data_IF_382218656694
#
_entry.id   IF_382218656694
#
_cell.length_a   1.000
_cell.length_b   1.000
_cell.length_c   1.000
_cell.angle_alpha   90.00
_cell.angle_beta   90.00
_cell.angle_gamma   90.00
#
_symmetry.space_group_name_H-M   'P 1'
#
loop_
_entity.id
_entity.type
_entity.pdbx_description
1 polymer ?
#
# COMPACT_ATOMS: atom_id res chain seq x y z
N UNK A 1 -29.96 6.57 3.21
CA UNK A 1 -28.72 7.31 4.47
C UNK A 1 -27.51 6.80 3.85
N UNK A 2 -26.93 7.37 2.94
CA UNK A 2 -25.06 7.47 2.47
C UNK A 2 -24.57 7.13 3.96
N UNK A 3 -24.21 5.90 3.99
CA UNK A 3 -23.07 5.64 5.35
C UNK A 3 -21.73 6.64 4.47
N UNK A 4 -21.49 7.59 5.27
CA UNK A 4 -19.84 8.13 4.94
C UNK A 4 -19.24 7.43 5.39
N UNK A 5 -18.57 6.17 5.04
CA UNK A 5 -17.63 5.13 5.74
C UNK A 5 -16.39 5.86 6.13
N UNK A 6 -16.07 6.49 7.61
CA UNK A 6 -14.79 6.70 8.14
C UNK A 6 -13.44 6.09 7.34
N UNK A 7 -13.45 6.64 5.83
CA UNK A 7 -12.25 6.19 5.91
C UNK A 7 -10.75 6.24 6.25
N UNK A 8 -10.22 5.31 6.76
CA UNK A 8 -8.94 5.33 7.41
C UNK A 8 -8.02 6.64 7.15
N UNK A 9 -7.64 7.17 7.89
CA UNK A 9 -6.83 8.50 7.24
C UNK A 9 -5.68 8.46 6.34
N UNK A 10 -5.34 7.00 6.22
CA UNK A 10 -4.22 6.42 5.25
C UNK A 10 -4.39 5.91 3.90
N UNK A 11 -4.84 7.00 3.19
CA UNK A 11 -5.06 6.42 1.72
C UNK A 11 -4.16 7.81 0.78
N UNK A 12 -2.39 7.92 0.40
CA UNK A 12 -2.02 8.36 -0.75
C UNK A 12 -2.46 7.31 -1.58
N UNK A 13 -2.95 7.53 -2.41
CA UNK A 13 -3.53 7.07 -3.74
C UNK A 13 -2.08 6.32 -4.82
N UNK A 14 -1.83 4.62 -3.81
CA UNK A 14 -0.83 3.84 -4.53
C UNK A 14 -0.99 3.64 -5.85
N UNK A 15 -1.06 4.02 -7.11
CA UNK A 15 -0.86 4.01 -8.36
C UNK A 15 0.13 4.01 -8.62
N UNK A 16 1.29 3.02 -8.82
CA UNK A 16 2.74 2.49 -9.31
C UNK A 16 2.34 2.43 -10.58
N UNK A 17 3.23 3.38 -11.92
CA UNK A 17 2.74 2.87 -13.02
C UNK A 17 4.19 2.16 -13.57
N UNK A 18 4.00 0.68 -13.36
CA UNK A 18 5.20 0.16 -13.62
C UNK A 18 5.84 -0.11 -14.52
N UNK A 19 4.89 0.37 -16.00
CA UNK A 19 5.10 0.88 -17.29
C UNK A 19 6.04 1.92 -18.15
N UNK A 20 5.64 3.16 -17.02
CA UNK A 20 6.52 4.11 -16.90
C UNK A 20 7.43 4.22 -16.06
N UNK A 21 8.14 3.28 -15.94
CA UNK A 21 9.58 2.87 -14.39
C UNK A 21 9.40 2.90 -13.43
N UNK A 22 8.07 3.49 -12.70
CA UNK A 22 8.05 2.70 -11.34
C UNK A 22 8.39 1.35 -10.56
N UNK A 23 8.42 0.64 -9.58
CA UNK A 23 8.27 0.02 -8.65
C UNK A 23 8.00 0.50 -7.46
N UNK A 24 7.33 -0.85 -6.79
CA UNK A 24 7.20 -0.49 -5.55
C UNK A 24 8.50 -0.58 -4.30
N UNK A 25 9.76 -0.98 -4.86
CA UNK A 25 10.78 -0.75 -4.15
C UNK A 25 11.23 0.83 -4.01
N UNK A 26 11.00 1.51 -5.03
CA UNK A 26 11.18 2.65 -5.54
C UNK A 26 10.13 3.08 -4.79
N UNK A 27 9.15 3.02 -4.65
CA UNK A 27 7.91 3.68 -4.24
C UNK A 27 7.82 4.00 -2.45
N UNK A 28 8.33 2.36 -2.22
CA UNK A 28 8.33 2.72 -0.44
C UNK A 28 10.28 3.31 -0.27
N UNK A 29 10.74 3.51 -0.71
CA UNK A 29 12.02 4.32 -0.70
C UNK A 29 11.54 5.35 -0.70
N UNK A 30 10.76 6.27 -1.87
CA UNK A 30 10.53 7.64 -1.68
C UNK A 30 9.97 7.70 -0.16
N UNK A 31 8.99 7.28 -0.09
CA UNK A 31 8.38 7.14 1.53
C UNK A 31 9.30 7.62 3.05
N UNK A 32 10.40 6.75 2.30
CA UNK A 32 11.37 6.60 3.75
C UNK A 32 12.36 7.44 3.45
N UNK A 33 12.84 8.31 2.17
CA UNK A 33 13.59 9.09 2.59
C UNK A 33 12.55 10.60 2.80
N UNK A 34 11.40 10.79 2.26
CA UNK A 34 10.01 11.94 3.10
C UNK A 34 10.05 11.86 4.42
N UNK A 35 10.13 10.19 4.99
CA UNK A 35 9.86 10.10 6.77
C UNK A 35 10.84 11.22 7.28
N UNK A 36 12.60 10.79 6.67
CA UNK A 36 13.78 11.69 7.03
C UNK A 36 13.15 13.03 7.43
N UNK A 37 12.44 13.66 6.60
CA UNK A 37 11.75 15.13 7.15
C UNK A 37 10.84 15.55 7.96
N UNK A 38 10.03 14.51 8.49
CA UNK A 38 8.91 14.35 8.89
C UNK A 38 8.84 14.49 10.69
N UNK A 39 8.47 15.42 11.47
CA UNK A 39 8.73 15.52 12.74
C UNK A 39 7.08 15.17 13.16
N UNK A 40 7.07 15.26 14.72
CA UNK A 40 5.57 15.33 15.27
C UNK A 40 4.75 16.56 14.89
N UNK A 41 5.42 17.81 14.42
CA UNK A 41 4.66 18.84 13.75
C UNK A 41 4.36 18.97 12.47
N UNK A 42 4.83 18.00 11.73
CA UNK A 42 4.27 17.97 10.40
C UNK A 42 3.29 17.78 10.26
N UNK A 43 2.18 18.02 9.44
CA UNK A 43 1.15 17.81 8.95
C UNK A 43 0.96 17.37 7.05
N UNK A 44 0.52 16.15 7.12
CA UNK A 44 0.43 15.21 5.73
C UNK A 44 -0.68 15.52 4.87
N UNK A 45 -0.69 16.08 4.28
CA UNK A 45 -1.65 16.36 3.57
C UNK A 45 -1.59 15.24 1.95
N UNK A 46 -2.56 14.34 2.34
CA UNK A 46 -2.60 13.44 1.04
C UNK A 46 -3.51 13.42 0.10
N UNK A 47 -3.01 13.02 -1.08
CA UNK A 47 -4.34 13.48 -2.46
C UNK A 47 -5.93 12.95 -1.75
N UNK A 48 -6.12 12.03 -0.98
CA UNK A 48 -6.88 11.90 -0.42
C UNK A 48 -7.70 11.97 1.13
N UNK A 49 -8.41 11.43 1.32
CA UNK A 49 -8.88 11.59 2.61
C UNK A 49 -8.78 13.11 3.48
N UNK A 50 -8.61 12.68 4.91
CA UNK A 50 -8.65 13.72 5.88
C UNK A 50 -6.83 14.14 5.94
N UNK A 51 -6.83 15.35 6.98
CA UNK A 51 -5.21 15.69 7.09
C UNK A 51 -4.60 14.46 8.08
N UNK A 52 -3.28 13.88 7.70
CA UNK A 52 -2.96 13.37 8.36
C UNK A 52 -1.59 13.36 9.14
N UNK A 53 -0.90 12.56 9.79
CA UNK A 53 0.19 13.12 10.70
C UNK A 53 1.13 12.40 10.42
N UNK A 54 2.66 12.22 11.41
CA UNK A 54 3.46 11.31 11.42
C UNK A 54 3.03 9.96 11.72
N UNK A 55 2.62 9.40 12.41
CA UNK A 55 2.06 8.08 13.31
C UNK A 55 1.55 7.60 12.08
N UNK A 56 0.22 8.54 11.39
CA UNK A 56 -0.30 7.31 10.11
C UNK A 56 0.04 6.91 9.03
N UNK A 57 1.62 8.29 8.94
CA UNK A 57 2.16 7.74 7.73
C UNK A 57 3.27 6.71 7.61
N UNK A 58 3.97 6.59 9.28
CA UNK A 58 4.55 5.66 9.59
C UNK A 58 3.74 3.74 9.56
N UNK A 59 2.42 4.06 10.25
CA UNK A 59 1.33 3.18 9.69
C UNK A 59 1.22 2.62 8.23
N UNK A 60 1.20 4.03 7.28
CA UNK A 60 1.73 3.60 6.59
C UNK A 60 2.58 2.96 5.58
N UNK A 61 3.79 3.40 5.60
CA UNK A 61 5.21 2.90 5.24
C UNK A 61 5.08 1.14 5.58
N UNK A 62 4.76 0.84 7.07
CA UNK A 62 4.63 -0.50 7.63
C UNK A 62 3.52 -1.24 6.87
N UNK A 63 2.29 -0.97 6.36
CA UNK A 63 2.14 -1.70 5.57
C UNK A 63 2.11 -1.82 4.41
N UNK A 64 2.73 -1.08 3.70
CA UNK A 64 3.44 -1.50 2.33
C UNK A 64 4.75 -2.50 2.47
N UNK A 65 5.56 -2.67 3.62
CA UNK A 65 6.48 -3.09 3.72
C UNK A 65 6.30 -4.24 4.04
N UNK A 66 5.05 -4.90 4.86
CA UNK A 66 4.14 -5.75 4.91
C UNK A 66 3.53 -7.00 3.67
N UNK A 67 3.00 -6.13 3.20
CA UNK A 67 2.43 -6.59 2.08
C UNK A 67 3.67 -7.09 0.83
N UNK A 68 4.75 -6.10 0.98
CA UNK A 68 6.16 -6.26 0.20
C UNK A 68 6.34 -7.74 0.25
N UNK A 69 6.81 -7.83 2.26
CA UNK A 69 7.40 -9.54 2.44
C UNK A 69 6.35 -10.54 2.06
N UNK A 70 5.09 -10.17 2.62
CA UNK A 70 4.33 -11.49 2.28
C UNK A 70 4.23 -11.75 0.43
N UNK A 71 4.25 -10.94 -0.41
CA UNK A 71 4.08 -11.12 -1.40
C UNK A 71 5.81 -11.89 -2.39
N UNK A 72 6.38 -11.50 -1.69
CA UNK A 72 8.23 -11.98 -1.96
C UNK A 72 8.10 -13.24 -1.23
N UNK A 73 7.37 -13.71 0.50
CA UNK A 73 7.36 -15.20 0.34
C UNK A 73 6.03 -15.99 -0.95
N UNK A 74 5.49 -15.42 -1.07
CA UNK A 74 4.63 -16.77 -1.96
C UNK A 74 5.27 -16.66 -3.66
N UNK A 75 6.05 -15.48 -3.66
CA UNK A 75 7.35 -15.54 -4.98
C UNK A 75 8.00 -16.57 -4.87
N UNK A 76 8.66 -16.68 -4.11
CA UNK A 76 9.83 -17.57 -2.60
C UNK A 76 9.00 -19.39 -3.31
N UNK A 77 8.17 -19.06 -2.84
CA UNK A 77 6.95 -20.50 -2.82
C UNK A 77 7.16 -20.64 -4.20
N UNK A 78 7.12 -19.97 -5.14
CA UNK A 78 7.02 -20.53 -6.34
C UNK A 78 5.58 -20.12 -6.88
N UNK A 79 4.94 -19.46 -6.34
CA UNK A 79 3.49 -19.31 -6.57
C UNK A 79 3.50 -18.47 -7.57
N UNK A 80 2.43 -18.52 -8.63
CA UNK A 80 2.01 -17.50 -9.80
C UNK A 80 1.13 -16.17 -9.05
N UNK A 81 1.26 -15.31 -10.57
CA UNK A 81 0.59 -13.78 -10.04
C UNK A 81 -1.09 -14.22 -9.80
N UNK A 82 -1.38 -15.07 -10.57
CA UNK A 82 -3.15 -15.50 -10.66
C UNK A 82 -3.56 -16.14 -9.05
N UNK A 83 -2.36 -17.18 -8.52
CA UNK A 83 -2.36 -17.74 -7.37
C UNK A 83 -2.21 -16.69 -6.00
N UNK A 84 -1.31 -15.34 -6.27
CA UNK A 84 -0.79 -14.68 -5.52
C UNK A 84 -2.03 -13.22 -5.03
N UNK A 85 -2.97 -13.76 -5.99
CA UNK A 85 -4.48 -12.34 -7.15
C UNK A 85 -5.41 -13.06 -5.87
N UNK A 86 -5.09 -14.65 -6.22
CA UNK A 86 -6.34 -15.07 -5.35
C UNK A 86 -6.54 -15.14 -3.09
N UNK A 87 -4.85 -14.63 -3.10
CA UNK A 87 -4.61 -15.36 -1.84
C UNK A 87 -4.69 -13.77 -0.97
N UNK A 88 -6.25 -13.23 -0.68
CA UNK A 88 -6.45 -12.85 0.26
C UNK A 88 -5.71 -11.98 2.00
N UNK A 89 -5.08 -13.31 2.36
CA UNK A 89 -4.38 -13.52 3.37
C UNK A 89 -3.24 -12.44 3.34
N UNK A 90 -2.83 -12.21 2.36
CA UNK A 90 -1.94 -11.87 1.66
C UNK A 90 -2.17 -9.78 2.57
N UNK A 91 -3.29 -9.69 2.65
CA UNK A 91 -3.84 -8.01 2.60
C UNK A 91 -5.19 -8.26 3.40
N UNK A 92 -5.36 -9.38 4.39
CA UNK A 92 -6.11 -9.66 4.99
C UNK A 92 -6.62 -8.30 6.43
N UNK A 93 -4.90 -7.81 7.22
CA UNK A 93 -5.46 -6.67 7.79
C UNK A 93 -5.80 -5.48 7.80
N UNK A 94 -5.30 -5.19 6.38
CA UNK A 94 -5.67 -3.82 5.79
C UNK A 94 -7.02 -4.17 5.00
N UNK A 95 -7.86 -5.27 4.49
CA UNK A 95 -8.64 -5.68 4.26
C UNK A 95 -10.57 -5.16 5.41
N UNK A 96 -9.17 -5.94 6.63
CA UNK A 96 -10.66 -5.59 7.58
C UNK A 96 -10.40 -4.07 8.15
N UNK A 97 -9.34 -3.37 7.88
CA UNK A 97 -9.49 -1.92 8.13
C UNK A 97 -9.91 -1.09 7.21
N UNK A 98 -10.40 -1.96 5.82
CA UNK A 98 -11.56 -1.22 4.73
C UNK A 98 -10.14 -0.26 4.11
N UNK A 99 -9.02 -0.67 3.63
CA UNK A 99 -8.39 0.34 3.05
C UNK A 99 -8.16 -0.27 1.56
N UNK A 100 -8.98 -0.90 1.35
CA UNK A 100 -9.56 -0.96 0.11
C UNK A 100 -10.16 0.39 -0.55
N UNK A 101 -10.07 1.20 -1.26
CA UNK A 101 -11.26 1.95 -1.93
C UNK A 101 -10.75 2.20 -3.29
N UNK A 102 -12.29 2.45 -4.10
CA UNK A 102 -12.89 2.56 -5.55
C UNK A 102 -11.31 2.17 -6.39
N UNK A 103 -10.62 2.72 -7.01
CA UNK A 103 -9.58 2.50 -8.01
C UNK A 103 -8.33 1.35 -7.17
N UNK A 104 -8.16 1.45 -6.30
CA UNK A 104 -7.06 0.33 -5.59
C UNK A 104 -7.65 -0.05 -4.72
N UNK A 105 -8.12 -1.33 -5.42
CA UNK A 105 -8.64 -2.50 -4.64
C UNK A 105 -7.51 -3.57 -4.28
N UNK A 106 -7.65 -4.51 -3.10
CA UNK A 106 -6.62 -5.53 -2.76
C UNK A 106 -6.09 -6.07 -3.32
N UNK A 107 -6.88 -6.44 -4.28
CA UNK A 107 -6.37 -7.23 -5.71
C UNK A 107 -5.69 -6.81 -6.34
N UNK A 108 -6.02 -5.44 -6.63
CA UNK A 108 -4.95 -4.65 -7.48
C UNK A 108 -3.55 -4.71 -6.60
N UNK A 109 -3.43 -4.47 -5.57
CA UNK A 109 -2.24 -4.18 -4.50
C UNK A 109 -1.35 -5.50 -5.01
N UNK A 110 -2.24 -6.58 -4.56
CA UNK A 110 -1.54 -7.88 -4.62
C UNK A 110 -0.67 -7.98 -6.01
N UNK A 111 -1.20 -7.93 -6.92
CA UNK A 111 -1.34 -7.83 -8.66
C UNK A 111 -0.01 -7.17 -9.05
N UNK A 112 0.36 -5.57 -8.19
CA UNK A 112 1.01 -4.73 -8.64
C UNK A 112 2.20 -4.82 -7.75
N UNK A 113 2.38 -5.49 -6.57
CA UNK A 113 3.26 -6.03 -5.95
C UNK A 113 3.89 -7.00 -6.88
N UNK A 114 3.72 -8.52 -7.07
CA UNK A 114 3.63 -9.46 -7.24
C UNK A 114 4.64 -9.06 -8.89
N UNK A 115 3.89 -8.71 -9.52
CA UNK A 115 4.41 -7.92 -11.16
C UNK A 115 5.74 -6.65 -11.14
N UNK A 116 5.59 -6.20 -9.75
CA UNK A 116 6.67 -5.35 -9.33
C UNK A 116 7.93 -6.03 -8.69
N UNK A 117 8.01 -7.22 -8.30
CA UNK A 117 8.81 -7.66 -7.55
C UNK A 117 9.17 -8.75 -8.21
N UNK A 118 8.64 -9.35 -9.42
CA UNK A 118 9.03 -10.70 -10.18
C UNK A 118 10.04 -10.44 -11.00
N UNK A 119 10.39 -9.11 -11.64
CA UNK A 119 11.12 -7.95 -12.73
C UNK A 119 12.58 -8.93 -12.72
#
# INVERSE_FOLDING_TARGET
MHYIQEIPILMVATHIYLKSGGSVNGYINAIKSAMIFVDENTKIIPGHGKLSNKTEYEAFLKMLETIKANVLAEIKNGKTEAEVVTNASITKIYDDLGYSWNFITSEKIRSTFYKSLKK
#
